data_IF_922377039340
#
_entry.id   IF_922377039340
#
_cell.length_a   1.000
_cell.length_b   1.000
_cell.length_c   1.000
_cell.angle_alpha   90.00
_cell.angle_beta   90.00
_cell.angle_gamma   90.00
#
_symmetry.space_group_name_H-M   'P 1'
#
loop_
_entity.id
_entity.type
_entity.pdbx_description
1 polymer ?
#
# COMPACT_ATOMS: atom_id res chain seq x y z
N UNK A 1 30.96 -6.26 9.44
CA UNK A 1 29.92 -5.73 9.76
C UNK A 1 28.49 -6.97 9.73
N UNK A 2 27.60 -6.55 9.93
CA UNK A 2 26.59 -7.10 10.93
C UNK A 2 25.33 -7.94 9.52
N UNK A 3 24.75 -8.60 9.14
CA UNK A 3 23.71 -9.06 8.37
C UNK A 3 22.80 -7.85 8.00
N UNK A 4 22.23 -7.02 7.00
CA UNK A 4 21.48 -6.40 6.50
C UNK A 4 20.36 -7.18 6.15
N UNK A 5 19.08 -6.63 6.44
CA UNK A 5 17.86 -7.48 5.66
C UNK A 5 17.26 -6.39 4.64
N UNK A 6 16.76 -6.52 3.70
CA UNK A 6 15.66 -5.60 2.98
C UNK A 6 14.26 -5.54 3.32
N UNK A 7 13.57 -4.41 3.43
CA UNK A 7 12.34 -4.01 4.43
C UNK A 7 11.56 -3.61 3.46
N UNK A 8 10.49 -3.45 3.83
CA UNK A 8 9.20 -3.64 3.64
C UNK A 8 8.02 -2.59 4.31
N UNK A 9 8.10 -1.43 4.00
CA UNK A 9 7.96 -0.32 5.08
C UNK A 9 5.55 -0.84 5.02
N UNK A 10 5.20 -1.81 5.80
CA UNK A 10 3.67 -2.31 5.68
C UNK A 10 3.05 -0.82 6.19
N UNK A 11 1.76 -0.24 5.06
CA UNK A 11 0.80 0.87 5.40
C UNK A 11 -0.49 -0.05 5.98
N UNK A 12 -1.27 0.04 6.97
CA UNK A 12 -2.36 -0.55 7.22
C UNK A 12 -3.82 0.05 6.78
N UNK A 13 -4.52 -0.57 6.26
CA UNK A 13 -6.26 -0.08 5.68
C UNK A 13 -6.47 0.91 7.36
N UNK A 14 -7.88 1.60 6.87
CA UNK A 14 -8.02 2.32 7.38
C UNK A 14 -9.06 2.08 9.07
N UNK A 15 -8.99 0.71 9.28
CA UNK A 15 -9.37 0.19 10.51
C UNK A 15 -7.96 0.09 11.27
N UNK A 16 -7.09 0.30 11.20
CA UNK A 16 -5.91 0.15 11.87
C UNK A 16 -4.98 -1.39 11.43
N UNK A 17 -4.09 -1.43 12.72
CA UNK A 17 -3.29 -2.75 12.52
C UNK A 17 -4.23 -3.94 12.90
N UNK A 18 -4.24 -5.18 12.37
CA UNK A 18 -5.70 -6.19 12.42
C UNK A 18 -4.62 -7.19 12.42
N UNK A 19 -5.10 -8.66 12.72
CA UNK A 19 -5.11 -9.63 12.11
C UNK A 19 -4.22 -10.15 10.28
N UNK A 20 -4.95 -9.39 9.61
CA UNK A 20 -4.61 -9.20 8.76
C UNK A 20 -3.53 -8.41 7.80
N UNK A 21 -3.34 -7.97 8.92
CA UNK A 21 -2.43 -6.86 8.85
C UNK A 21 -0.81 -7.72 9.26
N UNK A 22 -0.90 -8.90 10.09
CA UNK A 22 0.20 -9.36 10.86
C UNK A 22 0.38 -10.42 9.86
N UNK A 23 -0.79 -10.99 8.99
CA UNK A 23 -0.80 -12.25 7.91
C UNK A 23 0.74 -11.84 6.71
N UNK A 24 0.26 -10.55 6.70
CA UNK A 24 0.86 -9.80 5.51
C UNK A 24 2.59 -9.49 5.90
N UNK A 25 2.94 -8.90 6.67
CA UNK A 25 3.90 -8.88 7.40
C UNK A 25 4.68 -10.44 7.67
N UNK A 26 4.07 -11.23 8.46
CA UNK A 26 4.17 -12.93 8.17
C UNK A 26 4.59 -13.47 6.85
N UNK A 27 3.80 -13.02 5.88
CA UNK A 27 4.57 -13.65 4.65
C UNK A 27 5.47 -12.59 3.77
N UNK A 28 5.96 -11.18 4.17
CA UNK A 28 7.14 -10.53 3.85
C UNK A 28 8.22 -11.23 4.52
N UNK A 29 8.29 -11.67 5.88
CA UNK A 29 9.42 -12.07 6.86
C UNK A 29 9.54 -13.54 6.55
N UNK A 30 8.84 -14.21 6.23
CA UNK A 30 9.12 -15.72 5.65
C UNK A 30 9.71 -15.55 4.24
N UNK A 31 9.51 -14.82 3.31
CA UNK A 31 10.47 -14.44 2.03
C UNK A 31 11.74 -14.06 2.34
N UNK A 32 12.28 -13.33 3.75
CA UNK A 32 13.43 -12.92 4.11
C UNK A 32 13.25 -11.19 4.21
N UNK A 33 12.67 -11.07 3.87
CA UNK A 33 12.07 -9.59 4.38
C UNK A 33 11.92 -9.46 5.80
N UNK A 34 12.70 -7.60 6.51
CA UNK A 34 12.11 -7.19 7.53
C UNK A 34 10.82 -6.20 7.69
N UNK A 35 9.65 -6.81 8.28
CA UNK A 35 8.64 -5.72 7.61
C UNK A 35 8.72 -4.52 9.03
N UNK A 36 8.16 -3.52 8.90
CA UNK A 36 8.17 -2.17 9.73
C UNK A 36 6.74 -1.75 9.19
N UNK A 37 5.39 -1.54 10.26
CA UNK A 37 4.47 -1.32 9.93
C UNK A 37 3.87 0.29 11.01
N UNK A 38 4.45 1.54 10.37
CA UNK A 38 3.94 2.48 11.41
C UNK A 38 2.23 2.73 11.91
N UNK A 39 2.19 2.28 12.87
CA UNK A 39 0.78 2.42 13.50
C UNK A 39 -0.22 4.36 13.35
N UNK A 40 -0.51 4.63 12.55
CA UNK A 40 -0.80 6.05 12.30
C UNK A 40 -2.11 6.17 13.26
N UNK A 41 -2.51 5.37 14.05
CA UNK A 41 -3.43 5.38 15.07
C UNK A 41 -2.99 5.48 16.14
N UNK A 42 -1.83 5.41 16.75
CA UNK A 42 -0.96 5.05 17.69
C UNK A 42 -1.65 7.22 18.52
N UNK A 43 -2.51 7.75 17.93
CA UNK A 43 -2.18 8.84 18.56
C UNK A 43 -3.55 9.13 19.32
N UNK A 44 -3.40 10.23 20.46
CA UNK A 44 -4.44 10.04 21.43
C UNK A 44 -5.66 10.42 20.28
N UNK A 45 -5.52 10.88 19.38
CA UNK A 45 -7.01 11.51 18.24
C UNK A 45 -6.14 11.47 17.09
N UNK A 46 -7.33 10.56 16.38
CA UNK A 46 -7.01 10.37 15.23
C UNK A 46 -8.25 10.25 14.11
N UNK A 47 -8.64 10.90 13.27
CA UNK A 47 -9.95 11.20 12.74
C UNK A 47 -10.59 9.71 11.95
N UNK A 48 -11.62 9.27 12.00
CA UNK A 48 -11.73 7.77 11.57
C UNK A 48 -12.42 8.09 9.89
N UNK A 49 -11.61 7.89 9.51
CA UNK A 49 -11.92 7.57 8.06
C UNK A 49 -12.34 6.69 7.05
N UNK A 50 -12.89 5.82 7.91
CA UNK A 50 -13.83 4.58 7.04
C UNK A 50 -14.92 4.53 7.92
N UNK A 51 -15.98 3.30 7.23
CA UNK A 51 -16.50 2.48 8.53
C UNK A 51 -16.94 1.44 7.57
N UNK A 52 -15.97 0.41 8.05
CA UNK A 52 -16.38 -0.96 7.51
C UNK A 52 -17.59 -1.80 8.09
N UNK A 53 -18.60 -1.58 8.26
CA UNK A 53 -19.81 -1.89 8.39
C UNK A 53 -20.62 -1.50 6.93
N UNK A 54 -20.54 -0.62 6.56
CA UNK A 54 -21.04 -0.04 5.19
C UNK A 54 -20.24 0.18 4.09
N UNK A 55 -19.06 -0.28 4.21
CA UNK A 55 -18.05 0.06 3.14
C UNK A 55 -17.45 0.99 2.89
N UNK A 56 -17.66 2.13 3.40
CA UNK A 56 -17.72 3.65 2.89
C UNK A 56 -16.25 3.76 3.21
N UNK A 57 -15.42 4.47 2.75
CA UNK A 57 -14.33 5.23 3.09
C UNK A 57 -14.34 6.76 2.72
N UNK A 58 -13.09 7.47 2.90
CA UNK A 58 -13.06 8.89 2.40
C UNK A 58 -14.03 9.46 3.34
N UNK A 59 -14.23 9.42 4.60
CA UNK A 59 -15.15 9.81 5.40
C UNK A 59 -14.63 11.72 6.33
N UNK A 60 -12.97 11.44 5.94
CA UNK A 60 -12.34 12.26 6.34
C UNK A 60 -11.01 12.72 5.35
N UNK A 61 -11.18 13.58 5.15
CA UNK A 61 -10.55 14.09 3.67
C UNK A 61 -8.79 14.43 4.01
N UNK A 62 -8.89 14.96 5.05
CA UNK A 62 -7.15 14.95 5.75
C UNK A 62 -6.76 13.96 6.25
N UNK A 63 -6.93 12.37 6.68
CA UNK A 63 -6.24 11.31 6.96
C UNK A 63 -5.28 11.20 5.68
N UNK A 64 -5.05 11.62 4.66
CA UNK A 64 -4.23 11.38 3.40
C UNK A 64 -3.03 11.91 3.65
N UNK A 65 -2.90 13.21 4.21
CA UNK A 65 -1.81 13.74 4.45
C UNK A 65 -1.32 13.62 6.10
N UNK A 66 -1.76 12.78 7.04
CA UNK A 66 -1.13 12.64 7.81
C UNK A 66 -0.50 11.45 7.72
N UNK A 67 -1.48 10.55 7.17
CA UNK A 67 -0.67 9.14 6.49
C UNK A 67 0.55 9.13 5.45
N UNK A 68 0.81 9.46 4.66
CA UNK A 68 1.86 10.51 3.81
C UNK A 68 2.95 10.51 5.14
N UNK A 69 2.81 11.59 5.78
CA UNK A 69 3.50 11.92 6.79
C UNK A 69 4.37 10.72 7.54
N UNK A 70 3.41 10.02 7.92
CA UNK A 70 3.94 8.85 9.03
C UNK A 70 4.08 7.62 7.96
N UNK A 71 4.44 7.00 6.76
CA UNK A 71 5.03 6.87 5.51
C UNK A 71 6.38 7.31 4.92
N UNK A 72 6.21 8.54 4.85
CA UNK A 72 7.82 9.29 4.62
C UNK A 72 8.75 9.18 5.82
N UNK A 73 8.03 9.84 7.03
CA UNK A 73 8.72 9.37 8.12
C UNK A 73 9.64 7.83 8.43
N UNK A 74 8.30 6.82 8.56
CA UNK A 74 8.96 5.25 8.75
C UNK A 74 9.69 4.88 8.02
N UNK A 75 9.58 5.41 6.18
CA UNK A 75 11.17 5.12 4.93
C UNK A 75 12.22 5.97 5.51
N UNK A 76 12.35 7.27 6.27
CA UNK A 76 13.42 7.86 6.56
C UNK A 76 14.44 7.17 7.27
N UNK A 77 13.45 6.62 8.76
CA UNK A 77 14.29 6.17 9.83
C UNK A 77 14.15 4.83 9.73
N UNK A 78 13.36 3.89 8.44
CA UNK A 78 14.04 2.40 8.62
C UNK A 78 15.47 2.13 7.61
N UNK A 79 15.99 3.73 6.85
CA UNK A 79 17.01 3.33 6.26
C UNK A 79 18.01 4.30 7.14
N UNK A 80 18.43 4.50 7.99
CA UNK A 80 18.95 4.60 9.30
C UNK A 80 19.15 3.80 10.25
N UNK A 81 18.59 2.34 10.40
CA UNK A 81 18.75 1.75 11.11
C UNK A 81 19.75 0.63 10.55
N UNK A 82 20.51 0.42 11.26
CA UNK A 82 21.95 -0.22 11.57
C UNK A 82 21.82 -1.27 10.68
N UNK A 83 20.82 -2.69 10.79
CA UNK A 83 20.22 -3.93 10.50
C UNK A 83 19.50 -3.71 9.58
N UNK A 84 19.20 -2.69 8.68
CA UNK A 84 18.63 -2.63 7.23
C UNK A 84 19.59 -2.09 6.18
N UNK A 85 19.06 -2.62 4.96
CA UNK A 85 19.56 -2.43 3.47
C UNK A 85 19.04 -1.04 2.99
N UNK A 86 19.88 -0.31 3.30
CA UNK A 86 19.08 1.00 2.58
C UNK A 86 18.86 1.19 1.23
N UNK A 87 19.58 0.33 0.71
CA UNK A 87 19.19 0.11 -0.76
C UNK A 87 18.28 -0.56 -1.30
N UNK A 88 17.31 -1.49 -0.55
CA UNK A 88 16.50 -2.49 -0.97
C UNK A 88 15.34 -1.79 0.46
N UNK A 89 14.31 -0.88 0.18
CA UNK A 89 13.72 -0.37 0.90
C UNK A 89 12.02 -0.40 0.19
N UNK A 90 11.39 -1.30 0.26
CA UNK A 90 10.00 -1.11 -0.21
C UNK A 90 8.57 -0.65 0.30
N UNK A 91 7.65 -0.61 -0.44
CA UNK A 91 6.48 -0.01 0.34
C UNK A 91 5.44 -0.69 0.14
N UNK A 92 4.27 -1.55 0.53
CA UNK A 92 2.80 -2.74 0.57
C UNK A 92 2.19 -1.57 1.38
N UNK A 93 1.15 -1.29 0.71
CA UNK A 93 -0.12 -0.73 1.33
C UNK A 93 -1.52 -1.03 0.94
N UNK A 94 -2.31 -1.61 2.02
CA UNK A 94 -3.65 -2.08 2.07
C UNK A 94 -4.80 -1.11 2.04
N UNK A 95 -6.02 -1.13 1.10
CA UNK A 95 -6.88 -0.37 1.27
C UNK A 95 -6.48 1.38 1.67
N UNK A 96 -6.77 1.67 2.88
CA UNK A 96 -5.84 3.45 3.01
C UNK A 96 -4.88 3.38 2.69
N UNK A 97 -3.81 2.20 3.27
CA UNK A 97 -2.55 2.24 3.15
C UNK A 97 -2.24 2.33 1.69
N UNK A 98 -2.79 1.64 0.66
CA UNK A 98 -2.63 1.38 -0.58
C UNK A 98 -2.53 3.10 -1.46
N UNK A 99 -4.00 3.65 -0.86
CA UNK A 99 -3.43 5.46 -1.21
C UNK A 99 -2.63 5.76 -0.59
N UNK A 100 -2.21 5.59 0.58
CA UNK A 100 -1.11 6.26 1.01
C UNK A 100 0.11 6.10 -0.05
N UNK A 101 0.11 4.53 -0.31
CA UNK A 101 1.32 4.10 -1.34
C UNK A 101 1.04 4.47 -2.28
N UNK A 102 0.15 4.45 -2.75
CA UNK A 102 -0.10 5.23 -4.53
C UNK A 102 0.34 6.80 -4.25
N UNK A 103 0.07 7.64 -3.45
CA UNK A 103 -0.04 8.98 -3.71
C UNK A 103 0.94 9.81 -2.65
N UNK A 104 1.79 8.99 -2.13
CA UNK A 104 2.76 9.31 -1.36
C UNK A 104 4.37 9.60 -2.27
N UNK A 105 4.41 11.09 -1.71
CA UNK A 105 5.57 11.57 -2.98
C UNK A 105 6.81 11.90 -1.84
N UNK A 106 7.86 10.97 -2.42
CA UNK A 106 9.33 11.59 -1.32
C UNK A 106 9.89 12.78 -1.92
N UNK A 107 10.13 13.87 -0.98
CA UNK A 107 11.10 15.08 -1.59
C UNK A 107 13.11 14.94 -1.68
N UNK A 108 13.05 13.99 -0.84
CA UNK A 108 14.23 13.15 -0.80
C UNK A 108 14.91 11.99 -1.26
N UNK A 109 16.35 11.73 -1.36
CA UNK A 109 16.71 10.43 -1.44
C UNK A 109 16.48 9.36 -0.64
N UNK A 110 16.26 9.48 0.60
CA UNK A 110 15.90 9.25 1.87
C UNK A 110 14.00 8.58 1.92
N UNK A 111 13.52 9.32 1.23
CA UNK A 111 12.19 9.31 1.06
C UNK A 111 11.85 8.16 0.25
N UNK A 112 12.64 8.08 -1.07
CA UNK A 112 12.39 6.89 -1.71
C UNK A 112 12.61 5.53 -1.79
N UNK A 113 11.54 5.05 -2.48
CA UNK A 113 11.49 2.87 -1.90
C UNK A 113 11.79 2.42 -3.76
N UNK A 114 12.46 1.90 -3.50
CA UNK A 114 12.79 0.74 -4.74
C UNK A 114 11.49 0.35 -5.49
N UNK A 115 10.63 -0.08 -4.66
CA UNK A 115 8.60 -0.02 -5.56
C UNK A 115 7.73 0.19 -4.74
N UNK A 116 6.83 -0.51 -5.23
CA UNK A 116 5.59 0.09 -4.58
C UNK A 116 4.60 -1.27 -4.89
N UNK A 117 3.90 -1.73 -3.57
CA UNK A 117 2.85 -2.67 -3.93
C UNK A 117 1.29 -1.86 -3.52
N UNK A 118 0.52 -1.88 -3.83
CA UNK A 118 -0.97 -1.29 -3.94
C UNK A 118 -2.16 -2.56 -4.03
N UNK A 119 -2.69 -2.30 -2.73
CA UNK A 119 -3.78 -4.06 -2.54
C UNK A 119 -4.60 -3.32 -2.11
N UNK A 120 -5.92 -3.41 -2.88
CA UNK A 120 -7.29 -2.98 -2.25
C UNK A 120 -7.51 -1.47 -2.89
N UNK A 121 -6.98 -0.80 -3.95
CA UNK A 121 -6.95 0.79 -3.95
C UNK A 121 -6.98 0.58 -5.97
N UNK A 122 -8.16 0.98 -6.44
CA UNK A 122 -8.10 1.18 -7.51
C UNK A 122 -7.45 2.26 -8.04
N UNK A 123 -6.88 3.10 -7.86
CA UNK A 123 -6.66 4.32 -8.04
C UNK A 123 -7.79 5.75 -8.68
N UNK A 124 -9.04 5.41 -7.90
CA UNK A 124 -10.02 6.13 -8.78
C UNK A 124 -10.42 6.69 -7.82
N UNK A 125 -10.97 8.20 -7.44
CA UNK A 125 -11.27 9.01 -6.12
C UNK A 125 -12.43 10.33 -6.34
N UNK A 126 -13.04 10.43 -6.21
CA UNK A 126 -13.53 11.79 -6.12
C UNK A 126 -13.66 13.07 -5.89
N UNK A 127 -11.98 12.74 -4.72
CA UNK A 127 -11.32 13.64 -4.61
C UNK A 127 -9.53 13.88 -5.02
N UNK A 128 -9.30 14.82 -5.62
CA UNK A 128 -8.51 14.94 -6.86
C UNK A 128 -7.47 14.66 -6.06
N UNK A 129 -6.75 14.76 -5.29
CA UNK A 129 -5.40 14.40 -3.92
C UNK A 129 -5.48 12.79 -3.83
N UNK A 130 -6.46 12.23 -4.14
CA UNK A 130 -6.87 10.90 -4.01
C UNK A 130 -6.44 10.21 -5.17
N UNK A 131 -6.82 10.61 -6.27
CA UNK A 131 -6.35 9.97 -7.24
C UNK A 131 -5.43 9.58 -7.92
N UNK A 132 -5.37 8.53 -8.62
CA UNK A 132 -4.12 8.87 -9.43
C UNK A 132 -2.92 8.02 -8.75
N UNK A 133 -1.76 8.13 -9.21
CA UNK A 133 -0.37 7.91 -8.90
C UNK A 133 0.63 8.76 -8.75
N UNK A 134 1.23 8.92 -8.21
CA UNK A 134 1.97 10.13 -7.64
C UNK A 134 3.79 9.37 -7.25
N UNK A 135 4.20 7.71 -7.17
CA UNK A 135 5.13 7.61 -7.62
C UNK A 135 6.13 7.91 -8.50
N UNK A 136 7.26 8.10 -8.52
CA UNK A 136 8.07 8.71 -9.79
C UNK A 136 8.43 7.40 -10.63
N UNK A 137 8.89 7.81 -11.92
CA UNK A 137 9.30 6.89 -12.74
C UNK A 137 10.48 5.59 -12.19
N UNK A 138 11.47 6.01 -11.23
CA UNK A 138 12.38 5.40 -10.46
C UNK A 138 11.70 4.37 -9.73
N UNK A 139 9.84 4.21 -9.09
CA UNK A 139 9.35 3.29 -8.65
C UNK A 139 8.42 2.80 -8.69
N UNK A 140 9.12 1.08 -10.16
CA UNK A 140 7.61 0.53 -10.16
C UNK A 140 6.74 0.41 -9.04
N UNK A 141 5.39 0.24 -9.49
CA UNK A 141 4.61 0.15 -8.85
C UNK A 141 3.55 -1.21 -9.43
N UNK A 142 3.38 -2.27 -8.22
CA UNK A 142 2.38 -3.49 -8.16
C UNK A 142 0.87 -2.89 -7.60
N UNK A 143 -0.32 -2.93 -8.80
CA UNK A 143 -1.24 -2.88 -7.76
C UNK A 143 -2.67 -4.42 -8.11
N UNK A 144 -3.20 -4.76 -7.13
CA UNK A 144 -3.93 -5.78 -6.44
C UNK A 144 -5.22 -5.46 -6.55
N UNK A 145 -5.84 -5.17 -7.12
CA UNK A 145 -7.56 -5.23 -7.09
C UNK A 145 -8.58 -5.81 -7.18
N UNK A 146 -9.69 -6.28 -6.03
CA UNK A 146 -10.88 -7.15 -6.92
C UNK A 146 -11.49 -6.41 -7.89
N UNK A 147 -12.02 -6.76 -9.09
CA UNK A 147 -13.15 -6.14 -9.79
C UNK A 147 -14.35 -5.55 -9.39
N UNK A 148 -14.94 -6.52 -8.42
CA UNK A 148 -16.30 -6.06 -7.57
C UNK A 148 -15.80 -6.32 -6.01
N UNK A 149 -15.15 -5.58 -5.57
CA UNK A 149 -14.44 -4.77 -4.66
C UNK A 149 -15.94 -4.40 -3.80
N UNK A 150 -16.23 -5.00 -2.64
CA UNK A 150 -17.46 -4.45 -2.18
C UNK A 150 -17.15 -2.50 -1.83
N UNK A 151 -16.09 -2.16 -1.06
CA UNK A 151 -15.34 -0.70 -1.07
C UNK A 151 -15.51 -0.21 -2.10
N UNK A 152 -15.71 -0.31 -3.53
CA UNK A 152 -15.56 0.36 -4.62
C UNK A 152 -17.12 0.10 -5.12
N UNK A 153 -18.20 0.80 -4.89
CA UNK A 153 -19.90 0.55 -5.38
C UNK A 153 -20.18 1.40 -6.26
N UNK A 154 -19.53 2.92 -6.06
CA UNK A 154 -20.11 3.97 -7.32
C UNK A 154 -18.60 3.58 -8.62
N UNK A 155 -19.85 3.66 -9.68
CA UNK A 155 -18.53 3.45 -10.66
C UNK A 155 -17.63 4.40 -10.90
N UNK A 156 -17.59 5.92 -10.42
CA UNK A 156 -16.22 6.79 -10.83
C UNK A 156 -14.96 5.48 -9.35
N UNK A 157 -15.47 5.12 -8.70
CA UNK A 157 -14.52 4.32 -7.86
C UNK A 157 -13.96 3.12 -8.55
N UNK A 158 -14.46 2.78 -9.71
CA UNK A 158 -14.31 1.34 -9.95
C UNK A 158 -13.13 1.48 -10.84
N UNK A 159 -12.50 0.29 -11.22
CA UNK A 159 -11.49 0.32 -12.02
C UNK A 159 -10.23 -0.29 -11.13
N UNK A 160 -8.48 0.32 -11.89
CA UNK A 160 -7.54 -0.58 -11.59
C UNK A 160 -6.46 0.88 -12.05
N UNK A 161 -5.47 0.40 -11.29
CA UNK A 161 -4.49 1.42 -11.24
C UNK A 161 -3.68 1.81 -12.96
N UNK A 162 -3.78 1.17 -13.83
CA UNK A 162 -3.14 0.51 -15.13
C UNK A 162 -2.73 1.97 -15.50
N UNK A 163 -3.97 2.57 -15.97
CA UNK A 163 -3.85 4.27 -16.47
C UNK A 163 -3.00 5.04 -16.06
N UNK A 164 -2.71 5.27 -14.71
CA UNK A 164 -1.92 5.95 -13.73
C UNK A 164 -0.70 5.32 -13.97
N UNK A 165 -0.21 3.97 -14.37
CA UNK A 165 0.94 4.02 -14.27
C UNK A 165 2.05 4.23 -15.39
N UNK A 166 3.35 4.06 -15.22
CA UNK A 166 4.44 4.57 -16.14
C UNK A 166 4.52 2.91 -16.60
N UNK A 167 4.16 3.12 -18.59
CA UNK A 167 4.14 2.13 -19.16
C UNK A 167 5.52 1.58 -19.33
N UNK A 168 6.89 1.96 -18.78
CA UNK A 168 7.83 1.52 -19.34
C UNK A 168 8.93 1.18 -18.14
N UNK A 169 8.70 1.41 -17.12
CA UNK A 169 9.46 1.12 -15.71
C UNK A 169 9.14 -0.34 -14.52
N UNK A 170 8.31 -1.25 -15.69
CA UNK A 170 7.97 -2.80 -14.72
C UNK A 170 7.15 -2.64 -14.06
N UNK A 171 6.19 -1.52 -13.97
CA UNK A 171 4.60 -1.38 -13.78
C UNK A 171 3.83 -2.28 -13.94
N UNK A 172 2.92 -2.76 -12.76
CA UNK A 172 2.00 -4.02 -13.18
C UNK A 172 0.72 -3.86 -12.40
N UNK A 173 -0.20 -3.89 -13.44
CA UNK A 173 -2.06 -3.87 -12.80
C UNK A 173 -2.63 -4.66 -12.86
N UNK A 174 -3.02 -5.48 -11.71
CA UNK A 174 -3.53 -6.92 -11.42
C UNK A 174 -4.63 -6.85 -11.15
N UNK A 175 -6.00 -6.56 -11.88
CA UNK A 175 -7.62 -7.00 -11.67
C UNK A 175 -8.04 -8.27 -11.75
N UNK A 176 -8.13 -9.17 -10.61
CA UNK A 176 -8.92 -10.04 -10.51
C UNK A 176 -10.18 -10.13 -11.01
N UNK A 177 -10.87 -10.72 -11.84
CA UNK A 177 -11.99 -10.71 -12.89
C UNK A 177 -13.39 -11.59 -12.55
N UNK A 178 -12.64 -12.23 -12.38
CA UNK A 178 -13.46 -14.15 -11.61
C UNK A 178 -13.10 -14.73 -10.79
N UNK A 179 -14.57 -15.57 -10.19
CA UNK A 179 -14.01 -16.29 -9.08
C UNK A 179 -14.21 -15.86 -7.62
N UNK A 180 -13.80 -16.30 -6.58
CA UNK A 180 -14.56 -15.56 -5.36
C UNK A 180 -13.33 -14.66 -4.74
N UNK A 181 -12.45 -14.70 -5.32
CA UNK A 181 -11.32 -13.24 -5.38
C UNK A 181 -11.50 -12.72 -5.46
N UNK A 182 -12.67 -12.32 -6.94
CA UNK A 182 -12.75 -11.15 -7.63
C UNK A 182 -14.28 -10.29 -6.88
N UNK A 183 -14.55 -10.46 -5.92
CA UNK A 183 -15.36 -9.86 -4.90
C UNK A 183 -14.62 -10.15 -3.11
N UNK A 184 -13.07 -9.82 -2.99
CA UNK A 184 -12.66 -9.37 -2.15
C UNK A 184 -11.96 -8.73 -2.16
N UNK A 185 -11.80 -7.48 -0.64
CA UNK A 185 -11.06 -6.53 -0.85
C UNK A 185 -9.47 -6.54 0.07
N UNK A 186 -9.53 -8.06 0.42
CA UNK A 186 -8.19 -8.26 0.72
C UNK A 186 -7.61 -8.96 -0.06
N UNK A 187 -6.56 -9.43 -0.87
CA UNK A 187 -6.40 -10.27 -2.01
C UNK A 187 -5.07 -10.68 -1.73
N UNK A 188 -3.93 -10.38 -0.43
CA UNK A 188 -2.87 -11.17 -0.31
C UNK A 188 -3.24 -12.31 0.63
N UNK A 189 -4.20 -12.62 0.64
CA UNK A 189 -4.57 -13.81 1.71
C UNK A 189 -4.17 -15.13 0.58
N UNK A 190 -4.45 -14.92 -0.76
CA UNK A 190 -4.06 -15.66 -1.78
C UNK A 190 -2.73 -15.88 -2.10
N UNK A 191 -2.55 -17.30 -1.83
CA UNK A 191 -0.74 -17.64 -2.10
C UNK A 191 -0.31 -17.88 -3.73
N UNK A 192 -1.13 -17.44 -4.26
CA UNK A 192 -0.67 -17.20 -5.97
C UNK A 192 -0.89 -15.74 -5.95
N UNK A 193 -1.59 -15.13 -5.35
CA UNK A 193 -0.84 -13.51 -5.19
C UNK A 193 0.06 -13.08 -4.63
N UNK A 194 0.43 -13.30 -3.62
CA UNK A 194 1.87 -13.67 -2.55
C UNK A 194 2.78 -13.80 -3.66
N UNK A 195 3.10 -14.85 -3.97
CA UNK A 195 3.96 -15.24 -5.07
C UNK A 195 4.50 -14.48 -5.99
N UNK A 196 3.20 -13.62 -6.50
CA UNK A 196 3.48 -12.66 -7.44
C UNK A 196 3.96 -10.93 -7.24
N UNK A 197 3.50 -10.75 -5.91
CA UNK A 197 3.96 -9.79 -5.18
C UNK A 197 5.54 -9.43 -4.61
N UNK A 198 5.94 -10.82 -4.35
CA UNK A 198 6.91 -11.42 -3.87
C UNK A 198 8.32 -11.44 -5.13
N UNK A 199 7.76 -11.85 -6.18
CA UNK A 199 8.43 -12.12 -7.89
C UNK A 199 8.36 -10.35 -8.31
N UNK A 200 7.96 -9.43 -7.77
CA UNK A 200 7.99 -8.02 -8.45
C UNK A 200 8.86 -7.28 -8.07
#
# INVERSE_FOLDING_TARGET
AGVKYPVVIYLHGCSGLWAGSIKRMEMLAAAGYAAIAPDSFARNKYPKSCDPVTKTGGLYRSTLMMRQQDALNAVTRAKQLAWVDANNVFLLGFSEGGITAAMMRGNTPQQHVNARIIEGWTCHAGWPEYQGLRAPVSEPVMSLVAKHDPWFQADWARGECGAFMHPDNGSVSIQIKDGSLAHQHGLLEAPALQSKVLAF
#
